data_IF_567044353944
#
_entry.id   IF_567044353944
#
_cell.length_a   1.000
_cell.length_b   1.000
_cell.length_c   1.000
_cell.angle_alpha   90.00
_cell.angle_beta   90.00
_cell.angle_gamma   90.00
#
_symmetry.space_group_name_H-M   'P 1'
#
loop_
_entity.id
_entity.type
_entity.pdbx_description
1 polymer ?
#
# COMPACT_ATOMS: atom_id res chain seq x y z
N UNK A 1 -52.93 -95.85 -5.27
CA UNK A 1 -52.81 -96.08 -4.39
C UNK A 1 -51.02 -96.34 -4.03
N UNK A 2 -50.15 -95.30 -3.89
CA UNK A 2 -48.87 -95.27 -3.11
C UNK A 2 -48.59 -93.64 -2.70
N UNK A 3 -47.86 -93.88 -2.09
CA UNK A 3 -47.41 -93.35 -1.08
C UNK A 3 -46.68 -92.17 -0.99
N UNK A 4 -47.24 -90.54 -0.23
CA UNK A 4 -46.50 -89.17 -0.31
C UNK A 4 -44.77 -89.42 0.24
N UNK A 5 -43.93 -88.76 -0.33
CA UNK A 5 -43.23 -88.13 0.80
C UNK A 5 -42.81 -86.34 0.27
N UNK A 6 -41.73 -86.12 0.65
CA UNK A 6 -42.25 -84.92 0.97
C UNK A 6 -40.52 -84.02 0.69
N UNK A 7 -40.65 -82.93 0.13
CA UNK A 7 -39.48 -81.77 0.04
C UNK A 7 -39.57 -80.21 -0.43
N UNK A 8 -40.23 -79.27 0.43
CA UNK A 8 -39.63 -78.70 0.73
C UNK A 8 -39.05 -77.49 -0.01
N UNK A 9 -40.42 -76.39 -0.63
CA UNK A 9 -40.08 -75.24 -0.86
C UNK A 9 -39.65 -73.80 0.25
N UNK A 10 -38.71 -73.08 -0.32
CA UNK A 10 -39.03 -71.92 0.43
C UNK A 10 -39.18 -71.01 -0.67
N UNK A 11 -40.13 -70.52 -0.24
CA UNK A 11 -40.58 -69.22 -1.03
C UNK A 11 -40.03 -68.10 0.00
N UNK A 12 -39.20 -67.78 -1.37
CA UNK A 12 -38.21 -66.45 -0.80
C UNK A 12 -39.21 -65.34 -0.95
N UNK A 13 -39.95 -64.15 -0.09
CA UNK A 13 -40.80 -63.26 -0.10
C UNK A 13 -39.59 -62.32 0.08
N UNK A 14 -39.07 -61.35 -1.33
CA UNK A 14 -38.48 -60.17 -1.28
C UNK A 14 -39.21 -59.23 -0.32
N UNK A 15 -38.34 -59.00 0.75
CA UNK A 15 -38.33 -57.42 1.19
C UNK A 15 -37.33 -56.35 0.65
N UNK A 16 -37.72 -56.08 -0.72
CA UNK A 16 -37.07 -54.90 -1.25
C UNK A 16 -37.22 -53.72 -0.54
N UNK A 17 -35.88 -53.91 0.15
CA UNK A 17 -35.41 -52.43 1.20
C UNK A 17 -34.72 -51.96 0.26
N UNK A 18 -35.85 -51.01 -0.74
CA UNK A 18 -35.47 -49.83 -1.44
C UNK A 18 -34.37 -48.65 -0.93
N UNK A 19 -32.78 -48.81 -0.51
CA UNK A 19 -32.12 -48.17 -0.22
C UNK A 19 -32.24 -46.93 -1.23
N UNK A 20 -32.42 -45.80 -0.33
CA UNK A 20 -32.02 -44.42 -1.72
C UNK A 20 -30.79 -43.90 -1.54
N UNK A 21 -30.12 -44.60 -2.46
CA UNK A 21 -28.97 -43.51 -2.78
C UNK A 21 -28.92 -42.37 -3.22
N UNK A 22 -29.42 -41.41 -1.85
CA UNK A 22 -29.37 -39.79 -2.84
C UNK A 22 -27.80 -39.49 -2.94
N UNK A 23 -27.69 -38.91 -3.82
CA UNK A 23 -26.38 -38.54 -4.43
C UNK A 23 -26.36 -37.21 -3.34
N UNK A 24 -25.21 -37.19 -3.08
CA UNK A 24 -24.67 -35.77 -2.08
C UNK A 24 -24.35 -34.97 -3.16
N UNK A 25 -25.33 -34.32 -4.15
CA UNK A 25 -24.10 -33.23 -4.99
C UNK A 25 -23.65 -32.47 -3.44
N UNK A 26 -22.06 -32.86 -3.58
CA UNK A 26 -21.26 -31.90 -3.36
C UNK A 26 -21.27 -30.27 -4.32
N UNK A 27 -21.49 -29.48 -3.82
CA UNK A 27 -21.42 -28.33 -4.53
C UNK A 27 -20.04 -27.90 -4.47
N UNK A 28 -19.47 -28.51 -5.62
CA UNK A 28 -18.45 -27.74 -5.76
C UNK A 28 -18.50 -26.59 -7.12
N UNK A 29 -18.32 -25.18 -5.85
CA UNK A 29 -17.84 -24.19 -6.60
C UNK A 29 -17.21 -24.06 -7.98
N UNK A 30 -17.74 -24.52 -8.95
CA UNK A 30 -17.15 -25.16 -10.14
C UNK A 30 -17.59 -23.79 -11.45
N UNK A 31 -16.70 -22.98 -11.99
CA UNK A 31 -16.61 -22.03 -13.03
C UNK A 31 -17.55 -22.17 -14.10
N UNK A 32 -18.86 -22.24 -14.11
CA UNK A 32 -19.66 -22.37 -15.36
C UNK A 32 -19.00 -22.40 -16.75
N UNK A 33 -18.75 -23.21 -17.58
CA UNK A 33 -18.22 -23.43 -18.99
C UNK A 33 -18.55 -22.11 -19.69
N UNK A 34 -19.52 -20.67 -19.73
CA UNK A 34 -19.91 -19.98 -20.83
C UNK A 34 -18.83 -18.49 -19.79
N UNK A 35 -18.86 -18.70 -18.17
CA UNK A 35 -17.82 -17.97 -17.47
C UNK A 35 -16.47 -18.41 -18.11
N UNK A 36 -16.25 -19.78 -18.24
CA UNK A 36 -14.67 -20.26 -17.76
C UNK A 36 -14.54 -19.95 -19.29
N UNK A 37 -15.55 -20.01 -20.63
CA UNK A 37 -14.95 -18.95 -22.01
C UNK A 37 -14.19 -17.50 -21.68
N UNK A 38 -15.14 -17.02 -21.11
CA UNK A 38 -15.24 -15.97 -21.04
C UNK A 38 -13.97 -15.25 -20.38
N UNK A 39 -13.29 -16.20 -19.28
CA UNK A 39 -12.13 -15.58 -18.11
C UNK A 39 -11.00 -15.62 -19.21
N UNK A 40 -10.89 -16.97 -19.91
CA UNK A 40 -9.89 -17.34 -20.50
C UNK A 40 -9.56 -16.79 -22.04
N UNK A 41 -10.72 -16.32 -22.92
CA UNK A 41 -10.84 -15.74 -24.04
C UNK A 41 -11.02 -17.00 -25.04
N UNK A 42 -11.86 -17.90 -24.73
CA UNK A 42 -11.63 -18.98 -25.77
C UNK A 42 -10.68 -20.45 -25.36
N UNK A 43 -9.67 -19.94 -24.49
CA UNK A 43 -8.51 -20.67 -24.15
C UNK A 43 -8.90 -21.92 -23.05
N UNK A 44 -10.02 -22.23 -22.89
CA UNK A 44 -10.07 -22.85 -21.60
C UNK A 44 -8.78 -24.22 -21.16
N UNK A 45 -8.83 -25.13 -21.95
CA UNK A 45 -7.70 -25.78 -21.69
C UNK A 45 -6.18 -25.50 -21.23
N UNK A 46 -5.66 -24.31 -21.63
CA UNK A 46 -4.38 -23.35 -20.72
C UNK A 46 -4.24 -23.02 -19.61
N UNK A 47 -5.73 -22.95 -19.09
CA UNK A 47 -6.17 -22.26 -17.27
C UNK A 47 -6.85 -23.32 -16.96
N UNK A 48 -6.17 -23.33 -15.65
CA UNK A 48 -6.89 -23.89 -14.58
C UNK A 48 -7.77 -23.17 -13.89
N UNK A 49 -9.07 -22.96 -13.40
CA UNK A 49 -10.01 -21.91 -12.53
C UNK A 49 -10.27 -22.51 -11.87
N UNK A 50 -10.28 -21.43 -10.36
CA UNK A 50 -10.61 -21.42 -9.12
C UNK A 50 -11.47 -20.56 -8.44
N UNK A 51 -13.10 -20.24 -8.32
CA UNK A 51 -13.84 -19.60 -7.60
C UNK A 51 -12.77 -19.08 -6.61
N UNK A 52 -13.32 -18.05 -6.16
CA UNK A 52 -12.79 -17.15 -4.72
C UNK A 52 -13.87 -16.20 -4.28
N UNK A 53 -15.09 -16.34 -3.75
CA UNK A 53 -16.13 -15.59 -3.72
C UNK A 53 -16.51 -14.94 -5.05
N UNK A 54 -16.89 -13.80 -5.17
CA UNK A 54 -16.77 -13.03 -6.52
C UNK A 54 -15.94 -13.41 -7.57
N UNK A 55 -14.82 -13.49 -7.17
CA UNK A 55 -13.31 -13.66 -8.35
C UNK A 55 -13.39 -15.11 -8.76
N UNK A 56 -12.50 -15.14 -10.06
CA UNK A 56 -12.13 -15.95 -10.17
C UNK A 56 -10.30 -15.97 -10.31
N UNK A 57 -9.77 -17.04 -9.73
CA UNK A 57 -8.07 -17.27 -10.02
C UNK A 57 -8.14 -18.31 -10.71
N UNK A 58 -7.35 -17.46 -12.03
CA UNK A 58 -6.89 -18.40 -13.63
C UNK A 58 -5.48 -18.59 -13.17
N UNK A 59 -4.67 -19.66 -13.13
CA UNK A 59 -3.35 -20.51 -13.36
C UNK A 59 -3.13 -20.52 -14.88
N UNK A 60 -2.06 -20.02 -15.48
CA UNK A 60 -1.57 -20.73 -16.93
C UNK A 60 -0.75 -21.59 -16.89
N UNK A 61 -1.46 -22.91 -16.65
CA UNK A 61 -0.45 -24.25 -17.09
C UNK A 61 0.92 -24.27 -17.87
N UNK A 62 1.11 -23.35 -18.76
CA UNK A 62 2.42 -22.86 -19.90
C UNK A 62 3.31 -22.30 -18.84
N UNK A 63 2.84 -21.20 -18.12
CA UNK A 63 4.39 -20.72 -17.16
C UNK A 63 4.02 -20.40 -15.70
N UNK A 64 2.88 -20.84 -15.63
CA UNK A 64 2.85 -20.95 -13.81
C UNK A 64 1.94 -19.37 -13.22
N UNK A 65 1.87 -18.46 -14.36
CA UNK A 65 1.19 -17.20 -13.90
C UNK A 65 -0.21 -17.42 -13.25
N UNK A 66 -0.45 -16.52 -12.19
CA UNK A 66 -1.82 -17.07 -11.20
C UNK A 66 -2.17 -15.18 -11.67
N UNK A 67 -3.28 -15.46 -11.71
CA UNK A 67 -3.95 -13.84 -12.27
C UNK A 67 -5.27 -14.04 -11.50
N UNK A 68 -5.60 -12.53 -10.97
CA UNK A 68 -7.24 -12.61 -10.29
C UNK A 68 -7.92 -11.66 -11.55
N UNK A 69 -9.01 -12.50 -11.64
CA UNK A 69 -9.86 -11.82 -12.39
C UNK A 69 -11.08 -11.40 -11.83
N UNK A 70 -11.59 -10.31 -12.02
CA UNK A 70 -13.09 -9.68 -11.93
C UNK A 70 -13.50 -9.24 -12.96
N UNK A 71 -14.94 -9.20 -12.60
CA UNK A 71 -16.01 -8.84 -13.10
C UNK A 71 -16.18 -7.43 -13.66
N UNK A 72 -15.97 -6.60 -14.51
CA UNK A 72 -16.34 -5.22 -14.74
C UNK A 72 -16.47 -4.65 -16.00
N UNK A 73 -17.80 -4.40 -15.75
CA UNK A 73 -18.86 -3.99 -16.80
C UNK A 73 -19.23 -4.72 -17.54
N UNK A 74 -19.51 -5.73 -17.32
CA UNK A 74 -20.30 -7.10 -18.08
C UNK A 74 -19.00 -7.99 -18.99
N UNK A 75 -17.73 -7.63 -18.49
CA UNK A 75 -16.62 -8.31 -18.97
C UNK A 75 -15.72 -8.83 -18.20
N UNK A 76 -14.71 -9.88 -18.55
CA UNK A 76 -14.22 -9.99 -17.38
C UNK A 76 -12.41 -9.64 -17.54
N UNK A 77 -12.19 -9.04 -16.08
CA UNK A 77 -10.90 -8.57 -16.07
C UNK A 77 -9.42 -9.14 -15.60
N UNK A 78 -8.54 -10.04 -16.01
CA UNK A 78 -7.88 -10.66 -15.46
C UNK A 78 -6.23 -10.03 -15.23
N UNK A 79 -5.79 -9.71 -14.08
CA UNK A 79 -4.78 -8.70 -13.66
C UNK A 79 -3.50 -9.58 -13.13
N UNK A 80 -3.12 -10.24 -13.89
CA UNK A 80 -1.29 -11.25 -12.94
C UNK A 80 -1.24 -10.73 -11.37
N UNK A 81 -1.84 -11.70 -10.51
CA UNK A 81 -1.16 -11.16 -9.27
C UNK A 81 0.57 -10.93 -9.77
N UNK A 82 0.98 -10.29 -9.06
CA UNK A 82 2.30 -9.59 -9.02
C UNK A 82 2.99 -10.90 -8.62
N UNK A 83 4.11 -12.00 -8.85
CA UNK A 83 5.36 -12.57 -8.01
C UNK A 83 5.69 -10.90 -6.88
N UNK A 84 4.77 -10.62 -6.32
CA UNK A 84 5.02 -9.70 -5.39
C UNK A 84 5.99 -9.08 -4.59
N UNK A 85 6.47 -10.45 -4.26
CA UNK A 85 7.92 -10.54 -3.87
C UNK A 85 9.00 -10.27 -4.88
N UNK A 86 9.36 -10.00 -5.91
CA UNK A 86 10.51 -9.96 -7.03
C UNK A 86 9.66 -8.44 -7.41
N UNK A 87 8.85 -8.31 -7.35
CA UNK A 87 8.78 -6.95 -7.76
C UNK A 87 8.92 -5.71 -6.57
N UNK A 88 8.95 -6.56 -5.57
CA UNK A 88 8.96 -5.49 -4.47
C UNK A 88 10.70 -5.63 -3.89
N UNK A 89 11.21 -6.49 -3.93
CA UNK A 89 12.64 -7.16 -3.81
C UNK A 89 13.39 -6.13 -5.29
N UNK A 90 12.67 -5.72 -6.24
CA UNK A 90 13.65 -4.82 -7.59
C UNK A 90 13.71 -3.22 -7.09
N UNK A 91 12.14 -2.74 -6.29
CA UNK A 91 12.01 -1.66 -5.82
C UNK A 91 12.97 -1.63 -4.75
N UNK A 92 13.01 -2.53 -3.91
CA UNK A 92 13.85 -2.65 -2.21
C UNK A 92 15.42 -2.42 -2.49
N UNK A 93 15.91 -2.77 -3.71
CA UNK A 93 17.22 -3.18 -4.42
C UNK A 93 17.27 -1.66 -5.22
N UNK A 94 16.34 -0.89 -5.59
CA UNK A 94 16.45 0.64 -5.98
C UNK A 94 16.35 1.26 -5.09
N UNK A 95 15.65 1.53 -4.04
CA UNK A 95 15.85 2.05 -3.18
C UNK A 95 16.64 2.07 -2.42
N UNK A 96 17.64 1.07 -1.92
CA UNK A 96 18.78 0.75 -1.28
C UNK A 96 20.00 1.49 -1.98
N UNK A 97 20.03 0.91 -3.32
CA UNK A 97 20.80 2.01 -3.93
C UNK A 97 20.88 3.97 -4.34
N UNK A 98 19.73 4.13 -3.82
CA UNK A 98 19.38 5.75 -4.01
C UNK A 98 19.43 6.21 -2.05
N UNK A 99 19.39 5.01 -1.28
CA UNK A 99 19.69 5.64 0.37
C UNK A 99 21.39 5.90 0.19
N UNK A 100 22.42 4.65 -0.07
CA UNK A 100 23.51 4.96 -0.48
C UNK A 100 24.09 5.85 -0.82
N UNK A 101 23.54 6.31 -2.65
CA UNK A 101 24.03 7.20 -3.08
C UNK A 101 23.51 8.75 -2.36
N UNK A 102 22.93 8.79 -2.02
CA UNK A 102 22.29 10.16 -1.06
C UNK A 102 23.08 10.12 0.25
N UNK A 103 23.19 9.18 0.67
CA UNK A 103 24.00 9.36 2.11
C UNK A 103 25.49 9.55 1.59
N UNK A 104 26.24 9.07 0.35
CA UNK A 104 27.39 9.36 0.10
C UNK A 104 27.68 10.46 -0.58
N UNK A 105 26.68 11.52 -0.65
CA UNK A 105 26.81 12.98 -0.88
C UNK A 105 26.45 13.81 0.27
N UNK A 106 25.81 13.43 1.14
CA UNK A 106 25.37 14.08 2.28
C UNK A 106 26.91 14.04 3.08
N UNK A 107 27.90 13.03 2.72
CA UNK A 107 28.97 13.16 3.74
C UNK A 107 29.81 13.74 2.89
N UNK A 108 29.91 13.33 1.56
CA UNK A 108 30.46 14.37 0.39
C UNK A 108 30.57 16.01 0.80
N UNK A 109 29.73 16.12 0.91
CA UNK A 109 29.01 17.64 1.54
C UNK A 109 29.15 18.21 3.14
N UNK A 110 29.50 17.22 3.80
CA UNK A 110 29.69 17.52 4.96
C UNK A 110 31.29 17.71 4.93
N UNK A 111 31.70 16.40 4.36
CA UNK A 111 33.47 16.90 4.58
C UNK A 111 34.17 17.51 3.75
N UNK A 112 32.94 18.21 2.86
CA UNK A 112 33.98 19.41 1.93
C UNK A 112 33.19 20.68 2.43
N UNK A 113 32.01 20.87 3.59
CA UNK A 113 31.87 22.35 4.11
C UNK A 113 33.20 22.38 5.28
N UNK A 114 33.71 21.59 5.89
CA UNK A 114 34.80 21.27 6.96
C UNK A 114 35.55 22.31 6.43
N UNK A 115 36.10 22.10 4.70
CA UNK A 115 37.52 22.38 4.18
C UNK A 115 37.27 24.04 3.44
N UNK A 116 35.42 24.67 3.10
CA UNK A 116 35.20 25.75 2.97
C UNK A 116 36.23 27.26 4.41
N UNK A 117 36.93 26.64 5.00
CA UNK A 117 37.52 27.82 4.84
C UNK A 117 38.52 28.68 4.07
N UNK A 118 37.19 29.26 3.38
CA UNK A 118 37.73 29.51 1.78
C UNK A 118 38.06 31.14 2.01
N UNK A 119 39.35 31.64 2.87
CA UNK A 119 39.75 32.82 2.66
C UNK A 119 39.33 33.78 2.00
N UNK A 120 38.08 34.75 2.87
CA UNK A 120 37.76 35.78 2.73
C UNK A 120 38.62 36.55 1.80
N UNK A 121 38.76 37.53 0.14
CA UNK A 121 39.64 38.10 -0.04
C UNK A 121 40.13 39.20 0.87
N UNK A 122 41.21 39.68 1.51
CA UNK A 122 41.77 40.79 2.05
C UNK A 122 41.24 42.27 1.24
N UNK A 123 39.62 42.55 1.83
CA UNK A 123 39.18 43.91 1.52
C UNK A 123 37.57 43.89 2.18
N UNK A 124 36.84 42.48 2.06
CA UNK A 124 35.35 43.04 2.12
C UNK A 124 35.56 43.01 3.51
N UNK A 125 35.97 44.36 4.61
CA UNK A 125 35.82 44.99 5.79
C UNK A 125 34.99 45.69 5.20
N UNK A 126 33.59 45.73 5.00
CA UNK A 126 32.90 46.90 5.57
C UNK A 126 32.37 46.39 7.12
N UNK A 127 32.65 47.48 7.69
CA UNK A 127 32.27 47.16 9.69
C UNK A 127 31.27 46.66 9.88
N UNK A 128 31.86 45.61 10.74
CA UNK A 128 30.46 45.06 11.60
C UNK A 128 31.35 45.11 13.06
N UNK A 129 30.75 45.52 13.82
CA UNK A 129 31.16 45.51 15.19
C UNK A 129 31.70 44.23 15.73
N UNK A 130 32.84 44.07 16.66
CA UNK A 130 33.41 43.37 16.89
C UNK A 130 32.81 42.69 18.66
N UNK A 131 32.07 40.96 18.33
CA UNK A 131 31.61 40.66 19.81
C UNK A 131 32.84 39.61 20.21
N UNK A 132 33.55 39.16 21.61
CA UNK A 132 34.36 38.53 21.50
C UNK A 132 34.04 36.84 21.82
N UNK A 133 34.42 36.23 20.97
CA UNK A 133 35.53 35.03 21.45
C UNK A 133 34.40 33.94 21.81
N UNK A 134 34.12 32.87 20.99
CA UNK A 134 33.59 31.23 21.88
C UNK A 134 34.90 30.08 20.99
N UNK A 135 35.33 30.28 22.42
CA UNK A 135 36.38 28.54 22.25
C UNK A 135 35.18 27.89 23.19
N UNK A 136 35.42 26.23 22.72
CA UNK A 136 34.86 25.12 23.03
C UNK A 136 34.65 24.42 24.72
N UNK A 137 33.64 23.88 24.71
CA UNK A 137 33.55 23.07 26.30
C UNK A 137 32.85 23.84 27.52
N UNK A 138 31.40 23.68 27.41
CA UNK A 138 30.47 23.30 28.87
C UNK A 138 30.81 24.23 29.71
N UNK A 139 30.27 25.53 29.77
CA UNK A 139 29.32 26.17 31.03
C UNK A 139 28.54 27.50 30.21
N UNK A 140 27.22 27.62 30.02
CA UNK A 140 26.86 28.44 30.01
C UNK A 140 26.97 29.53 30.05
N UNK A 141 27.17 30.70 28.67
CA UNK A 141 27.39 32.16 28.25
C UNK A 141 25.90 32.25 27.78
N UNK A 142 25.56 34.01 28.94
CA UNK A 142 24.94 34.16 28.84
C UNK A 142 23.18 33.72 28.15
N UNK A 143 22.27 34.08 28.64
CA UNK A 143 20.73 33.67 28.89
C UNK A 143 20.49 35.28 27.69
N UNK A 144 20.94 36.03 28.16
CA UNK A 144 20.47 37.79 27.16
C UNK A 144 20.45 37.37 25.68
N UNK A 145 21.28 36.55 25.36
CA UNK A 145 21.07 36.29 23.04
C UNK A 145 20.27 35.67 23.16
N UNK A 146 19.89 34.74 23.91
CA UNK A 146 18.35 33.70 23.73
C UNK A 146 17.55 34.15 24.13
N UNK A 147 17.36 35.31 25.24
CA UNK A 147 16.00 36.18 25.79
C UNK A 147 15.51 37.24 24.55
N UNK A 148 16.62 37.37 24.07
CA UNK A 148 16.64 38.54 22.66
C UNK A 148 15.76 38.23 21.15
N UNK A 149 16.58 36.94 21.18
CA UNK A 149 15.85 36.14 19.98
C UNK A 149 14.50 35.80 20.15
N UNK A 150 14.11 35.46 21.49
CA UNK A 150 12.62 35.00 21.65
C UNK A 150 11.78 36.19 22.02
N UNK A 151 12.63 37.27 22.40
CA UNK A 151 11.76 38.48 22.08
C UNK A 151 11.11 39.23 20.79
N UNK A 152 12.26 38.69 19.86
CA UNK A 152 11.90 38.61 18.13
C UNK A 152 11.01 38.09 17.40
N UNK A 153 10.82 36.79 17.86
CA UNK A 153 10.21 35.87 17.40
C UNK A 153 8.32 36.07 18.02
N UNK A 154 8.43 36.61 19.47
CA UNK A 154 7.25 36.99 20.21
C UNK A 154 6.51 38.06 19.20
N UNK A 155 7.37 39.06 19.03
CA UNK A 155 6.72 40.14 18.39
C UNK A 155 6.38 39.80 17.13
N UNK A 156 7.29 39.31 16.01
CA UNK A 156 6.77 38.77 14.62
C UNK A 156 5.68 37.51 14.90
N UNK A 157 4.87 37.11 15.61
CA UNK A 157 4.29 36.37 16.07
C UNK A 157 3.02 37.10 16.32
N UNK A 158 2.92 37.84 17.29
CA UNK A 158 2.05 39.18 17.46
C UNK A 158 1.82 39.89 16.24
N UNK A 159 2.63 40.36 15.51
CA UNK A 159 2.48 40.97 14.48
C UNK A 159 1.71 40.13 13.04
N UNK A 160 1.91 38.77 13.34
CA UNK A 160 1.59 38.06 12.06
C UNK A 160 -0.46 37.99 12.59
N UNK A 161 -0.42 37.49 13.95
CA UNK A 161 -1.56 37.25 14.39
C UNK A 161 -2.76 38.56 14.20
N UNK A 162 -1.79 39.51 14.43
CA UNK A 162 -2.83 41.02 14.19
C UNK A 162 -3.39 41.07 12.90
N UNK A 163 -2.39 40.93 12.17
CA UNK A 163 -2.54 40.87 10.57
C UNK A 163 -3.31 39.69 10.01
N UNK A 164 -3.59 38.00 10.68
CA UNK A 164 -4.51 37.54 10.27
C UNK A 164 -5.83 37.98 10.56
N UNK A 165 -5.72 38.41 11.82
CA UNK A 165 -7.65 38.22 12.37
C UNK A 165 -7.54 40.04 11.50
N UNK A 166 -7.04 40.76 11.12
CA UNK A 166 -7.38 41.65 10.33
C UNK A 166 -8.40 41.34 9.19
N UNK A 167 -7.66 40.64 8.42
CA UNK A 167 -7.63 39.92 7.26
C UNK A 167 -8.95 39.09 7.36
N UNK A 168 -9.25 38.44 8.66
CA UNK A 168 -10.23 37.64 8.60
C UNK A 168 -11.52 38.52 9.23
N UNK A 169 -11.52 39.87 9.69
CA UNK A 169 -12.58 40.40 9.67
C UNK A 169 -13.04 41.02 8.82
N UNK A 170 -12.45 41.75 7.76
CA UNK A 170 -12.53 42.05 6.30
C UNK A 170 -13.49 40.90 5.38
N UNK A 171 -12.75 39.68 6.01
CA UNK A 171 -13.98 38.22 5.07
C UNK A 171 -15.18 38.63 5.66
N UNK A 172 -15.32 38.42 6.87
CA UNK A 172 -16.72 38.11 8.22
C UNK A 172 -17.67 39.75 7.67
N UNK A 173 -17.16 40.54 6.88
CA UNK A 173 -17.55 41.97 6.94
C UNK A 173 -18.03 42.27 5.41
N UNK A 174 -17.10 41.11 4.31
CA UNK A 174 -18.14 41.15 3.07
C UNK A 174 -18.94 40.21 2.57
N UNK A 175 -18.69 38.73 3.69
CA UNK A 175 -20.19 37.89 3.65
C UNK A 175 -21.12 38.64 4.60
N UNK A 176 -20.88 39.74 5.38
CA UNK A 176 -22.24 40.33 5.94
C UNK A 176 -22.89 41.49 5.22
N UNK A 177 -21.74 42.21 4.27
CA UNK A 177 -22.00 43.27 3.15
C UNK A 177 -23.20 43.14 1.61
N UNK A 178 -22.90 41.15 1.65
CA UNK A 178 -23.42 40.97 0.20
C UNK A 178 -24.80 40.33 0.99
N UNK A 179 -25.20 40.14 1.94
CA UNK A 179 -26.55 39.91 2.34
C UNK A 179 -27.76 40.63 2.62
N UNK A 180 -27.48 42.08 2.29
CA UNK A 180 -28.63 42.91 2.12
C UNK A 180 -28.66 43.68 0.54
#
# INVERSE_FOLDING_TARGET
>A
MTIRNKYLAPVVRGLAVAVLLAPAAVAQDSVAPETADAVTKGQADRFSLVRVDEDILRVDRQNGTVSICKEQSDAWRCNPVPLAEDAYLAEINELAGEVDRLTARVEELEGNGVKSDKQLPPGSALDRPKAPGSSQGGRSPSTTEEDEELEKVLTFTESAMRRFFGMVRDLQKDFEGEAN
#
